data_IF_603724881143
#
_entry.id   IF_603724881143
#
_cell.length_a   1.000
_cell.length_b   1.000
_cell.length_c   1.000
_cell.angle_alpha   90.00
_cell.angle_beta   90.00
_cell.angle_gamma   90.00
#
_symmetry.space_group_name_H-M   'P 1'
#
loop_
_entity.id
_entity.type
_entity.pdbx_description
1 polymer ?
#
# COMPACT_ATOMS: atom_id res chain seq x y z
N UNK A 1 20.87 0.71 17.35
CA UNK A 1 19.30 1.68 17.40
C UNK A 1 19.14 1.34 16.01
N UNK A 2 17.97 1.01 15.87
CA UNK A 2 16.79 0.93 16.87
C UNK A 2 16.30 -1.17 16.39
N UNK A 3 15.92 -1.22 17.74
CA UNK A 3 15.61 -2.75 17.82
C UNK A 3 14.06 -2.87 18.91
N UNK A 4 13.57 -1.69 18.92
CA UNK A 4 12.82 -1.07 20.18
C UNK A 4 11.08 -0.43 19.82
N UNK A 5 11.63 -0.07 18.45
CA UNK A 5 10.48 1.30 18.11
C UNK A 5 10.17 0.37 16.61
N UNK A 6 8.51 0.59 16.25
CA UNK A 6 8.12 0.20 14.87
C UNK A 6 7.47 1.65 14.69
N UNK A 7 7.68 2.40 13.60
CA UNK A 7 7.17 3.37 13.17
C UNK A 7 6.29 2.94 12.09
N UNK A 8 4.87 3.48 11.83
CA UNK A 8 3.66 3.54 11.00
C UNK A 8 3.40 4.73 10.22
N UNK A 9 3.59 4.90 9.16
CA UNK A 9 3.58 6.35 8.41
C UNK A 9 1.75 6.42 8.69
N UNK A 10 1.26 7.28 9.07
CA UNK A 10 -0.55 7.77 8.98
C UNK A 10 -0.87 8.55 7.62
N UNK A 11 -1.91 8.46 7.28
CA UNK A 11 -2.92 8.49 6.04
C UNK A 11 -2.22 10.75 5.86
N UNK A 12 -2.39 10.86 7.13
CA UNK A 12 -1.57 12.39 7.31
C UNK A 12 0.12 12.71 7.04
N UNK A 13 0.94 11.68 6.42
CA UNK A 13 2.09 11.59 6.79
C UNK A 13 2.81 12.11 7.77
N UNK A 14 2.42 11.73 8.56
CA UNK A 14 2.91 11.90 9.92
C UNK A 14 3.82 10.15 10.62
N UNK A 15 4.54 10.01 10.76
CA UNK A 15 5.68 9.14 11.27
C UNK A 15 4.48 8.78 13.02
N UNK A 16 3.97 7.72 13.12
CA UNK A 16 3.13 7.07 14.28
C UNK A 16 4.09 5.83 15.17
N UNK A 17 5.06 6.08 16.49
CA UNK A 17 6.26 5.08 16.49
C UNK A 17 5.70 4.78 17.70
N UNK A 18 6.00 3.02 17.60
CA UNK A 18 5.15 2.50 19.30
C UNK A 18 6.60 1.82 19.31
N UNK A 19 6.55 1.43 20.75
CA UNK A 19 7.62 0.23 21.11
C UNK A 19 7.36 -0.78 20.97
N UNK A 20 8.16 -1.70 20.25
CA UNK A 20 8.41 -2.71 19.33
C UNK A 20 9.52 -3.57 19.57
N UNK A 21 9.31 -4.47 20.68
CA UNK A 21 10.83 -5.14 20.13
C UNK A 21 10.47 -6.44 18.87
N UNK A 22 11.30 -6.10 18.57
CA UNK A 22 11.48 -6.95 17.51
C UNK A 22 12.01 -8.23 17.54
N UNK A 23 13.31 -8.67 18.86
CA UNK A 23 13.51 -10.20 18.86
C UNK A 23 12.47 -10.41 19.55
N UNK A 24 11.48 -10.07 20.35
CA UNK A 24 10.45 -10.90 20.77
C UNK A 24 9.16 -11.56 19.73
N UNK A 25 8.97 -10.49 18.84
CA UNK A 25 8.08 -10.38 17.82
C UNK A 25 8.06 -10.48 16.39
N UNK A 26 9.37 -11.00 15.95
CA UNK A 26 9.28 -11.30 14.63
C UNK A 26 8.89 -12.72 14.26
N UNK A 27 8.17 -13.56 15.08
CA UNK A 27 8.11 -15.04 14.37
C UNK A 27 6.80 -14.91 15.19
N UNK A 28 6.13 -14.97 14.02
CA UNK A 28 4.04 -15.51 14.55
C UNK A 28 4.29 -16.79 14.50
N UNK A 29 3.05 -17.52 15.24
CA UNK A 29 2.69 -18.97 15.24
C UNK A 29 2.60 -19.95 13.95
N UNK A 30 2.79 -19.36 13.05
CA UNK A 30 2.19 -19.41 11.40
C UNK A 30 2.83 -18.52 10.50
N UNK A 31 3.71 -19.64 9.69
CA UNK A 31 4.51 -18.90 8.54
C UNK A 31 2.85 -18.40 7.35
N UNK A 32 1.59 -19.01 7.83
CA UNK A 32 1.29 -18.44 6.48
C UNK A 32 0.14 -17.35 6.44
N UNK A 33 0.62 -16.55 7.58
CA UNK A 33 -0.21 -15.40 7.71
C UNK A 33 0.48 -14.33 6.68
N UNK A 34 1.80 -14.25 6.23
CA UNK A 34 2.50 -13.53 5.22
C UNK A 34 2.89 -14.40 3.92
N UNK A 35 2.76 -14.18 2.66
CA UNK A 35 3.02 -14.49 1.64
C UNK A 35 4.76 -14.29 1.04
N UNK A 36 4.79 -14.50 0.31
CA UNK A 36 6.44 -14.03 -1.06
C UNK A 36 7.62 -13.75 0.36
N UNK A 37 7.98 -14.72 1.24
CA UNK A 37 8.62 -14.64 2.25
C UNK A 37 9.01 -13.13 3.06
N UNK A 38 7.84 -12.55 3.27
CA UNK A 38 7.78 -11.31 4.01
C UNK A 38 7.88 -11.38 5.40
N UNK A 39 8.24 -10.58 5.92
CA UNK A 39 8.97 -10.86 7.88
C UNK A 39 7.20 -10.61 8.49
N UNK A 40 6.99 -11.61 9.54
CA UNK A 40 5.76 -11.06 9.92
C UNK A 40 5.99 -10.82 11.41
N UNK A 41 5.31 -10.14 12.04
CA UNK A 41 5.20 -9.23 12.83
C UNK A 41 4.10 -9.58 13.66
N UNK A 42 3.89 -9.85 14.98
CA UNK A 42 2.71 -10.51 15.77
C UNK A 42 2.97 -8.75 17.25
N UNK A 43 1.71 -8.73 18.22
CA UNK A 43 1.67 -8.04 19.14
C UNK A 43 2.16 -8.67 20.15
N UNK A 44 1.76 -10.03 20.47
CA UNK A 44 1.78 -11.17 21.27
C UNK A 44 2.37 -12.36 21.20
N UNK A 45 3.50 -12.91 21.58
CA UNK A 45 3.78 -14.03 21.68
C UNK A 45 2.83 -15.40 21.63
N UNK A 46 1.84 -15.35 23.02
CA UNK A 46 1.00 -16.27 22.96
C UNK A 46 -0.31 -16.31 22.84
N UNK A 47 -0.81 -14.96 22.04
CA UNK A 47 -2.25 -14.47 22.15
C UNK A 47 -2.10 -13.48 21.01
N UNK A 48 -1.61 -13.61 19.90
CA UNK A 48 -1.73 -12.54 19.11
C UNK A 48 -3.04 -11.89 18.89
N UNK A 49 -3.35 -10.63 18.91
CA UNK A 49 -4.14 -9.67 18.48
C UNK A 49 -4.38 -8.93 17.17
N UNK A 50 -3.15 -8.49 16.86
CA UNK A 50 -2.44 -8.19 15.47
C UNK A 50 -1.84 -8.71 14.52
N UNK A 51 -1.57 -8.49 13.66
CA UNK A 51 -0.98 -9.49 12.84
C UNK A 51 -0.25 -8.43 11.79
N UNK A 52 1.42 -8.00 11.36
CA UNK A 52 1.80 -7.28 10.18
C UNK A 52 2.66 -7.85 9.48
N UNK A 53 2.53 -7.58 8.39
CA UNK A 53 3.17 -8.20 7.15
C UNK A 53 4.18 -7.18 6.88
N UNK A 54 5.72 -7.09 6.83
CA UNK A 54 6.29 -6.68 6.24
C UNK A 54 6.89 -6.96 5.37
N UNK A 55 6.81 -6.46 3.54
CA UNK A 55 6.84 -7.26 2.84
C UNK A 55 7.85 -6.87 2.14
N UNK A 56 8.73 -7.95 0.98
CA UNK A 56 9.70 -7.34 0.46
C UNK A 56 9.80 -7.13 -0.79
N UNK A 57 10.85 -6.37 -1.38
CA UNK A 57 10.92 -5.51 -2.25
C UNK A 57 9.69 -6.09 -3.75
N UNK A 58 9.13 -4.92 -3.88
CA UNK A 58 8.13 -5.66 -4.96
C UNK A 58 6.32 -6.37 -4.86
N UNK A 59 6.81 -6.55 -3.18
CA UNK A 59 4.83 -6.84 -2.80
C UNK A 59 4.55 -6.28 -1.88
N UNK A 60 3.32 -6.24 -2.23
CA UNK A 60 1.97 -5.10 -1.27
C UNK A 60 0.93 -6.40 -1.19
N UNK A 61 0.27 -5.09 -0.42
CA UNK A 61 -1.25 -5.94 0.65
C UNK A 61 -1.62 -6.26 1.86
N UNK A 62 -1.98 -6.83 2.30
CA UNK A 62 -1.90 -7.20 3.81
C UNK A 62 -1.37 -8.40 4.18
N UNK A 63 -1.35 -9.51 3.34
CA UNK A 63 -0.56 -10.57 3.27
C UNK A 63 0.77 -10.78 2.22
N UNK A 64 1.30 -9.43 1.77
CA UNK A 64 2.47 -9.30 0.78
C UNK A 64 2.20 -10.16 -0.52
N UNK A 65 0.70 -10.45 -0.40
CA UNK A 65 -0.13 -11.24 -1.29
C UNK A 65 0.48 -10.65 -3.30
N UNK A 66 0.15 -9.60 -3.71
CA UNK A 66 0.13 -8.75 -4.58
C UNK A 66 1.64 -8.60 -4.95
N UNK A 67 2.50 -8.98 -6.17
CA UNK A 67 3.32 -8.35 -7.16
C UNK A 67 3.40 -7.49 -7.57
N UNK A 68 4.11 -6.37 -7.57
CA UNK A 68 3.99 -5.46 -8.67
C UNK A 68 5.18 -5.66 -9.74
N UNK A 69 4.43 -6.21 -10.40
CA UNK A 69 5.31 -7.15 -11.61
C UNK A 69 6.16 -5.79 -12.04
N UNK A 70 7.50 -5.50 -12.34
CA UNK A 70 8.05 -4.90 -13.53
C UNK A 70 7.48 -3.27 -13.56
N UNK A 71 7.11 -2.63 -12.80
CA UNK A 71 6.45 -1.07 -12.60
C UNK A 71 7.14 -0.36 -13.88
N UNK A 72 6.36 -0.50 -15.16
CA UNK A 72 6.41 0.87 -16.26
C UNK A 72 5.80 1.20 -15.54
N UNK A 73 6.22 2.37 -15.41
CA UNK A 73 5.48 3.84 -14.87
C UNK A 73 4.26 4.16 -15.91
N UNK A 74 3.27 3.14 -16.05
CA UNK A 74 1.82 3.25 -16.68
C UNK A 74 1.46 3.62 -15.74
N UNK A 75 0.84 5.40 -16.82
CA UNK A 75 -0.28 5.98 -16.01
C UNK A 75 -1.67 5.69 -14.73
N UNK A 76 -1.98 4.27 -15.39
CA UNK A 76 -2.90 3.67 -14.98
C UNK A 76 -2.79 3.18 -13.16
N UNK A 77 -1.39 3.27 -13.13
CA UNK A 77 -0.70 2.60 -11.85
C UNK A 77 -0.38 3.63 -10.40
N UNK A 78 0.25 4.92 -11.15
CA UNK A 78 0.40 5.79 -10.58
C UNK A 78 -1.22 6.83 -10.35
N UNK A 79 -2.16 6.50 -11.08
CA UNK A 79 -3.55 6.70 -11.18
C UNK A 79 -4.19 6.18 -10.01
N UNK A 80 -4.15 4.50 -10.15
CA UNK A 80 -4.57 4.02 -9.36
C UNK A 80 -4.22 4.31 -7.72
N UNK A 81 -3.22 4.92 -7.72
CA UNK A 81 -2.69 4.89 -6.21
C UNK A 81 -2.63 6.37 -5.80
N UNK A 82 -2.77 7.13 -6.64
CA UNK A 82 -3.48 8.77 -6.23
C UNK A 82 -5.24 8.75 -5.84
N UNK A 83 -5.98 7.75 -6.72
CA UNK A 83 -7.41 7.53 -6.21
C UNK A 83 -7.69 7.39 -5.34
N UNK A 84 -8.48 8.40 -4.21
CA UNK A 84 -9.15 8.31 -2.86
C UNK A 84 -10.43 7.83 -2.99
N UNK A 85 -10.79 6.84 -2.72
CA UNK A 85 -11.96 6.25 -2.96
C UNK A 85 -13.01 6.89 -2.16
N UNK A 86 -12.57 7.81 -0.72
CA UNK A 86 -13.39 8.18 -0.26
C UNK A 86 -13.77 9.63 -0.64
N UNK A 87 -13.10 10.03 -1.57
CA UNK A 87 -13.18 11.63 -1.93
C UNK A 87 -14.30 11.68 -3.08
N UNK A 88 -14.84 12.44 -3.16
CA UNK A 88 -15.89 13.19 -4.19
C UNK A 88 -14.81 13.96 -5.60
N UNK A 89 -15.17 13.73 -6.51
CA UNK A 89 -13.97 13.79 -7.88
C UNK A 89 -13.60 15.08 -7.73
N UNK A 90 -14.42 16.19 -7.24
CA UNK A 90 -13.69 17.72 -7.63
C UNK A 90 -12.84 17.74 -6.27
N UNK A 91 -12.84 16.29 -5.10
CA UNK A 91 -11.73 16.74 -4.03
C UNK A 91 -10.48 15.75 -4.59
N UNK A 92 -10.88 15.12 -5.54
CA UNK A 92 -9.41 14.51 -5.92
C UNK A 92 -8.02 15.00 -6.39
N UNK A 93 -6.93 13.93 -6.21
CA UNK A 93 -5.58 15.19 -6.19
C UNK A 93 -5.52 15.35 -7.95
N UNK A 94 -5.06 16.44 -8.20
CA UNK A 94 -4.94 17.35 -9.83
C UNK A 94 -4.53 16.10 -10.92
N UNK A 95 -3.75 15.23 -10.52
CA UNK A 95 -3.02 14.27 -11.44
C UNK A 95 -4.37 13.32 -11.80
N UNK A 96 -5.88 13.08 -10.82
CA UNK A 96 -6.80 12.53 -11.33
C UNK A 96 -7.34 12.93 -12.21
N UNK A 97 -8.01 14.13 -11.64
CA UNK A 97 -8.55 15.01 -12.45
C UNK A 97 -8.08 15.07 -14.23
N UNK A 98 -6.61 15.47 -14.01
CA UNK A 98 -6.13 15.65 -15.36
C UNK A 98 -6.07 14.86 -16.25
N UNK A 99 -5.55 13.19 -15.24
CA UNK A 99 -6.05 12.43 -15.98
C UNK A 99 -7.54 11.61 -17.07
N UNK A 100 -7.98 12.06 -16.17
CA UNK A 100 -9.70 12.32 -16.53
C UNK A 100 -10.51 13.42 -17.63
N UNK A 101 -10.03 13.93 -17.47
CA UNK A 101 -10.19 15.40 -18.55
C UNK A 101 -9.10 14.64 -19.83
N UNK A 102 -7.62 14.88 -19.75
CA UNK A 102 -7.32 13.75 -20.96
C UNK A 102 -8.32 12.36 -21.20
N UNK A 103 -8.77 11.67 -20.65
CA UNK A 103 -9.40 10.52 -21.61
C UNK A 103 -10.67 10.97 -21.98
N UNK A 104 -11.30 12.00 -21.44
CA UNK A 104 -12.92 12.39 -22.16
C UNK A 104 -12.33 12.97 -23.32
N UNK A 105 -11.20 13.91 -22.84
CA UNK A 105 -11.00 14.84 -24.86
C UNK A 105 -10.73 13.17 -25.79
N UNK A 106 -9.72 12.15 -25.52
CA UNK A 106 -9.89 11.19 -26.69
C UNK A 106 -10.78 10.76 -26.77
N UNK A 107 -11.84 10.10 -26.07
CA UNK A 107 -13.00 9.68 -26.37
C UNK A 107 -13.80 10.26 -27.28
N UNK A 108 -14.01 11.80 -26.72
CA UNK A 108 -15.29 12.80 -27.75
C UNK A 108 -13.90 12.74 -29.73
N UNK A 109 -12.71 13.07 -29.49
CA UNK A 109 -12.51 12.80 -30.83
C UNK A 109 -12.52 11.15 -31.55
N UNK A 110 -12.25 10.26 -30.59
CA UNK A 110 -12.40 8.74 -30.95
C UNK A 110 -14.24 8.80 -31.67
N UNK A 111 -15.48 9.66 -31.03
CA UNK A 111 -16.29 9.79 -31.48
C UNK A 111 -16.50 10.57 -32.53
N UNK A 112 -15.71 11.63 -32.50
CA UNK A 112 -16.30 12.41 -33.84
C UNK A 112 -15.54 11.48 -35.11
N UNK A 113 -14.37 10.97 -35.07
CA UNK A 113 -13.50 10.70 -36.36
C UNK A 113 -14.18 8.75 -36.56
N UNK A 114 -15.15 8.31 -35.42
CA UNK A 114 -15.16 7.15 -35.68
C UNK A 114 -16.87 7.03 -36.52
#
# INVERSE_FOLDING_TARGET
MDKFYLCLCTKDRHANCVEFNYDKNLQCSSKHYCANGAKCLQDHPTCPSAIICVCTNCFFGHQCQFYAKGLGLTLDEILGYEIKHNLIFTQQPFSVKLSAFITMIMLLIGLING
#
